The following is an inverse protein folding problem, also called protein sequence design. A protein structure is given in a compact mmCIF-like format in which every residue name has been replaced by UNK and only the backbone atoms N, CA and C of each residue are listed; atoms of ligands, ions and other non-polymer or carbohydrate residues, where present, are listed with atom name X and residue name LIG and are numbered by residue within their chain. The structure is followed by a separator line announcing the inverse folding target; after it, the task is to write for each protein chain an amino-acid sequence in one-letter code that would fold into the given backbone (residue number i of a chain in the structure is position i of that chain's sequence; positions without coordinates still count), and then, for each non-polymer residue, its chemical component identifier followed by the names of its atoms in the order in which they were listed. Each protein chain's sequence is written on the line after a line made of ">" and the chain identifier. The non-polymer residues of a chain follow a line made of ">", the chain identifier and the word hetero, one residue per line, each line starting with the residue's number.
data_IF_058927097982
#
_entry.id   IF_058927097982
#
_cell.length_a   1.000
_cell.length_b   1.000
_cell.length_c   1.000
_cell.angle_alpha   90.00
_cell.angle_beta   90.00
_cell.angle_gamma   90.00
#
_symmetry.space_group_name_H-M   'P 1'
#
loop_
_entity.id
_entity.type
_entity.pdbx_description
1 polymer ?
#
# COMPACT_ATOMS: atom_id res chain seq x y z
N UNK A 1 -13.82 -16.79 10.20
CA UNK A 1 -12.30 -16.61 11.40
C UNK A 1 -11.95 -15.67 11.66
N UNK A 2 -12.35 -14.81 12.94
CA UNK A 2 -11.98 -13.82 13.15
C UNK A 2 -10.14 -14.31 14.31
N UNK A 3 -9.71 -14.06 13.69
CA UNK A 3 -8.26 -14.09 14.24
C UNK A 3 -8.38 -12.63 15.43
N UNK A 4 -7.74 -12.77 16.30
CA UNK A 4 -8.48 -11.62 17.63
C UNK A 4 -7.23 -10.81 17.02
N UNK A 5 -7.02 -10.51 16.12
CA UNK A 5 -6.37 -8.96 15.30
C UNK A 5 -6.68 -7.58 15.88
N UNK A 6 -8.05 -7.67 15.78
CA UNK A 6 -8.82 -6.80 15.84
C UNK A 6 -9.60 -6.29 17.06
N UNK A 7 -10.09 -5.42 18.18
CA UNK A 7 -11.06 -5.49 19.09
C UNK A 7 -12.54 -5.70 18.83
N UNK A 8 -12.70 -6.22 20.02
CA UNK A 8 -14.44 -6.28 19.13
C UNK A 8 -15.30 -5.38 18.96
N UNK A 9 -15.04 -3.69 19.41
CA UNK A 9 -15.85 -2.60 18.68
C UNK A 9 -15.10 -1.69 17.39
N UNK A 10 -14.42 -2.84 16.83
CA UNK A 10 -13.61 -2.36 15.32
C UNK A 10 -14.76 -1.48 14.75
N UNK A 11 -15.07 -0.21 14.40
CA UNK A 11 -15.78 0.32 13.68
C UNK A 11 -16.00 -0.22 12.27
N UNK A 12 -17.32 0.00 11.65
CA UNK A 12 -17.47 -0.68 10.26
C UNK A 12 -16.69 0.22 9.28
N UNK A 13 -16.53 -0.64 7.83
CA UNK A 13 -15.87 -0.23 6.89
C UNK A 13 -15.18 1.21 6.78
N UNK A 14 -16.61 1.79 6.40
CA UNK A 14 -16.87 3.10 5.94
C UNK A 14 -16.17 4.23 7.22
N UNK A 15 -16.51 4.16 8.18
CA UNK A 15 -16.39 4.65 9.36
C UNK A 15 -14.65 4.75 9.83
N UNK A 16 -14.30 3.48 9.14
CA UNK A 16 -12.37 3.39 9.64
C UNK A 16 -12.05 3.95 8.47
N UNK A 17 -12.36 3.98 7.65
CA UNK A 17 -11.61 4.64 5.96
C UNK A 17 -11.79 6.18 6.30
N UNK A 18 -12.53 7.30 6.90
CA UNK A 18 -12.98 7.95 7.45
C UNK A 18 -12.02 8.93 8.43
N UNK A 19 -11.94 7.59 9.22
CA UNK A 19 -10.46 7.81 10.56
C UNK A 19 -9.71 8.02 9.87
N UNK A 20 -9.31 7.38 9.14
CA UNK A 20 -7.98 7.13 8.40
C UNK A 20 -7.79 8.12 7.61
N UNK A 21 -8.79 9.05 7.20
CA UNK A 21 -8.18 10.17 6.24
C UNK A 21 -8.31 10.85 7.39
N UNK A 22 -8.71 11.04 8.04
CA UNK A 22 -8.85 12.23 8.96
C UNK A 22 -7.30 12.50 9.87
N UNK A 23 -7.06 11.46 10.27
CA UNK A 23 -5.12 10.91 10.83
C UNK A 23 -4.51 10.62 9.54
N UNK A 24 -4.63 11.06 8.17
CA UNK A 24 -3.68 10.75 7.50
C UNK A 24 -2.22 11.34 7.91
N UNK A 25 -2.17 12.89 8.29
CA UNK A 25 -1.12 13.50 8.73
C UNK A 25 -0.37 12.95 9.77
N UNK A 26 -1.30 12.38 10.79
CA UNK A 26 -0.78 12.01 12.10
C UNK A 26 -0.06 10.22 12.30
N UNK A 27 -0.45 9.87 11.20
CA UNK A 27 -0.03 8.58 10.76
C UNK A 27 0.89 8.38 10.17
N UNK A 28 1.32 9.24 9.27
CA UNK A 28 2.20 9.86 8.18
C UNK A 28 3.26 10.18 9.44
N UNK A 29 3.09 11.19 10.41
CA UNK A 29 4.57 11.35 11.67
C UNK A 29 4.83 10.48 11.77
N UNK A 30 3.99 9.58 12.34
CA UNK A 30 4.33 8.81 13.29
C UNK A 30 5.02 7.60 12.25
N UNK A 31 4.80 7.10 11.33
CA UNK A 31 5.18 6.22 10.63
C UNK A 31 6.77 7.21 10.14
N UNK A 32 6.95 8.23 10.13
CA UNK A 32 8.59 8.67 10.37
C UNK A 32 9.43 9.00 11.35
N UNK A 33 8.57 8.59 12.75
CA UNK A 33 9.25 8.63 13.84
C UNK A 33 9.63 7.40 14.09
N UNK A 34 8.74 6.40 13.82
CA UNK A 34 8.68 5.04 13.71
C UNK A 34 10.36 4.60 12.95
N UNK A 35 10.39 5.13 11.43
CA UNK A 35 11.40 4.59 10.66
C UNK A 35 12.77 5.04 11.54
N UNK A 36 12.65 6.52 11.69
CA UNK A 36 14.05 7.25 12.77
C UNK A 36 14.59 6.05 13.44
N UNK A 37 13.59 5.72 14.50
CA UNK A 37 13.96 4.96 15.79
C UNK A 37 14.18 3.74 15.56
N UNK A 38 13.85 2.77 14.58
CA UNK A 38 14.03 1.64 14.37
C UNK A 38 15.18 1.10 13.21
N UNK A 39 15.17 2.46 12.33
CA UNK A 39 16.10 2.08 10.99
C UNK A 39 17.99 2.53 11.82
N UNK A 40 17.76 3.13 12.75
CA UNK A 40 19.69 4.37 13.02
C UNK A 40 20.60 2.93 13.09
N UNK A 41 20.51 0.94 13.18
CA UNK A 41 21.35 1.06 12.74
C UNK A 41 21.59 -0.11 11.84
N UNK A 42 20.35 0.13 10.45
CA UNK A 42 20.35 -0.59 9.46
C UNK A 42 21.36 -0.44 8.39
N UNK A 43 22.27 -1.91 8.46
CA UNK A 43 23.59 -2.18 7.72
C UNK A 43 23.04 -1.98 6.32
N UNK A 44 21.94 -2.60 5.59
CA UNK A 44 21.08 -2.69 4.49
C UNK A 44 19.96 -2.31 3.99
N UNK A 45 19.42 -2.26 3.01
CA UNK A 45 18.24 -1.76 2.50
C UNK A 45 17.61 -3.02 1.41
N UNK A 46 16.65 -3.84 1.58
CA UNK A 46 15.56 -4.65 0.17
C UNK A 46 14.79 -3.84 -0.55
N UNK A 47 15.11 -3.68 -1.85
CA UNK A 47 14.07 -2.45 -2.59
C UNK A 47 13.19 -3.87 -3.37
N UNK A 48 12.02 -4.05 -3.10
CA UNK A 48 10.96 -4.54 -4.27
C UNK A 48 10.12 -3.93 -4.76
N UNK A 49 9.61 -4.52 -5.56
CA UNK A 49 8.41 -3.31 -6.43
C UNK A 49 7.38 -4.57 -7.12
N UNK A 50 5.83 -4.11 -6.73
CA UNK A 50 4.69 -5.37 -7.56
C UNK A 50 3.97 -4.31 -7.83
N UNK A 51 3.25 -4.77 -8.80
CA UNK A 51 1.98 -3.84 -9.43
C UNK A 51 0.95 -4.56 -8.72
N UNK A 52 -0.27 -3.63 -8.52
CA UNK A 52 -1.32 -3.12 -7.79
C UNK A 52 -2.49 -2.47 -8.54
N UNK A 53 -3.26 -3.44 -9.23
CA UNK A 53 -3.89 -3.61 -10.48
C UNK A 53 -5.44 -2.96 -9.64
N UNK A 54 -5.75 -2.01 -10.25
CA UNK A 54 -6.86 -1.04 -9.54
C UNK A 54 -8.61 -1.32 -10.23
N UNK A 55 -8.29 -2.69 -11.61
CA UNK A 55 -9.76 -2.94 -11.73
C UNK A 55 -9.14 -4.98 -12.28
N UNK A 56 -10.45 -4.64 -12.78
CA UNK A 56 -9.94 -6.23 -13.79
C UNK A 56 -9.30 -5.91 -15.06
N UNK A 57 -8.83 -6.64 -15.38
CA UNK A 57 -8.30 -6.70 -16.54
C UNK A 57 -8.98 -6.13 -17.97
N UNK A 58 -9.97 -6.90 -18.27
CA UNK A 58 -11.11 -6.59 -18.87
C UNK A 58 -11.90 -4.93 -18.95
N UNK A 59 -11.60 -4.23 -18.04
CA UNK A 59 -11.82 -2.96 -17.73
C UNK A 59 -10.59 -1.67 -17.80
N UNK A 60 -9.24 -2.59 -18.07
CA UNK A 60 -8.50 -1.80 -17.87
C UNK A 60 -8.08 -0.30 -18.74
N UNK A 61 -8.88 -0.83 -20.54
CA UNK A 61 -9.16 0.40 -21.49
C UNK A 61 -9.89 1.54 -21.33
N UNK A 62 -11.26 0.99 -19.90
CA UNK A 62 -12.05 2.18 -19.56
C UNK A 62 -11.86 2.41 -18.24
N UNK A 63 -10.97 2.38 -17.89
CA UNK A 63 -10.70 2.63 -16.18
C UNK A 63 -10.02 4.10 -15.92
N UNK A 64 -10.93 4.94 -14.74
CA UNK A 64 -10.50 6.55 -14.55
C UNK A 64 -10.10 6.51 -13.29
N UNK A 65 -10.06 5.23 -12.57
CA UNK A 65 -9.72 5.52 -11.41
C UNK A 65 -8.54 5.75 -11.14
N UNK A 66 -8.15 7.16 -10.55
CA UNK A 66 -6.61 7.67 -10.51
C UNK A 66 -5.64 7.76 -11.50
N UNK A 67 -6.77 8.42 -12.72
CA UNK A 67 -6.10 8.10 -14.28
C UNK A 67 -4.93 9.36 -13.98
N UNK A 68 -4.81 10.30 -12.62
CA UNK A 68 -3.66 11.16 -13.18
C UNK A 68 -2.45 10.59 -12.68
N UNK A 69 -2.41 9.13 -11.68
CA UNK A 69 -0.89 8.50 -11.50
C UNK A 69 -1.06 7.23 -12.06
N UNK A 70 -2.18 6.47 -12.15
CA UNK A 70 -2.23 5.36 -12.75
C UNK A 70 -2.15 5.05 -14.30
N UNK A 71 -1.86 3.94 -14.77
CA UNK A 71 -1.62 3.79 -16.25
C UNK A 71 -1.48 2.19 -16.26
N UNK A 72 -1.75 1.43 -17.48
CA UNK A 72 -1.33 0.14 -18.12
C UNK A 72 -0.16 0.01 -18.40
N UNK A 73 0.61 -1.17 -17.09
CA UNK A 73 1.52 -1.77 -17.25
C UNK A 73 1.34 -3.03 -17.76
N UNK A 74 2.81 -4.05 -17.29
CA UNK A 74 2.77 -4.97 -18.05
C UNK A 74 3.71 -6.05 -16.51
N UNK A 75 2.52 -6.85 -16.37
CA UNK A 75 2.71 -8.17 -14.92
C UNK A 75 3.60 -9.20 -15.72
N UNK A 76 4.62 -8.90 -15.54
CA UNK A 76 5.76 -10.28 -16.28
C UNK A 76 5.68 -11.84 -15.71
N UNK A 77 5.02 -11.75 -14.42
CA UNK A 77 5.35 -12.82 -13.51
C UNK A 77 3.84 -13.63 -14.62
N UNK A 78 3.10 -13.10 -14.30
CA UNK A 78 1.61 -13.15 -14.45
C UNK A 78 1.19 -13.00 -16.07
N UNK A 79 2.05 -13.05 -16.58
CA UNK A 79 1.84 -12.33 -18.49
C UNK A 79 0.75 -11.56 -18.67
N UNK A 80 0.19 -10.88 -17.78
CA UNK A 80 -1.15 -9.74 -17.87
C UNK A 80 -0.61 -8.31 -18.00
N UNK A 81 -1.12 -7.54 -18.86
CA UNK A 81 -1.23 -6.22 -18.32
C UNK A 81 -2.41 -5.92 -17.50
N UNK A 82 -1.81 -4.63 -16.64
CA UNK A 82 -3.21 -4.30 -15.69
C UNK A 82 -2.83 -2.45 -15.79
N UNK A 83 -3.88 -2.07 -15.45
CA UNK A 83 -4.30 -0.78 -15.10
C UNK A 83 -4.22 -0.23 -13.42
N UNK A 84 -2.99 0.13 -13.53
CA UNK A 84 -3.01 0.50 -11.95
C UNK A 84 -1.67 1.39 -11.37
N UNK A 85 -0.83 0.87 -10.36
CA UNK A 85 0.23 1.45 -9.84
C UNK A 85 1.16 0.41 -9.66
N UNK A 86 2.08 0.99 -9.94
CA UNK A 86 3.70 0.22 -9.38
C UNK A 86 4.03 0.30 -7.91
N UNK A 87 3.82 -0.50 -6.89
CA UNK A 87 4.42 -0.08 -6.03
C UNK A 87 5.65 -0.10 -5.39
N UNK A 88 6.49 0.56 -5.08
CA UNK A 88 7.87 0.10 -4.66
C UNK A 88 8.09 -0.06 -3.21
N UNK A 89 8.67 -0.74 -2.63
CA UNK A 89 8.45 -0.89 -1.01
C UNK A 89 10.09 -1.53 -0.74
N UNK A 90 10.67 -0.55 0.54
CA UNK A 90 12.70 -0.32 0.78
C UNK A 90 11.92 -1.03 2.33
N UNK A 91 12.36 -1.97 2.83
CA UNK A 91 12.52 -2.78 3.84
C UNK A 91 13.96 -2.92 4.49
N UNK A 92 14.10 -2.44 5.60
CA UNK A 92 15.36 -2.43 5.87
C UNK A 92 15.97 -4.06 6.50
N UNK A 93 16.84 -4.48 6.64
CA UNK A 93 17.52 -5.36 7.37
C UNK A 93 16.78 -6.60 8.82
N UNK A 94 16.29 -5.89 9.50
CA UNK A 94 15.57 -5.97 10.57
C UNK A 94 14.08 -6.12 10.59
N UNK A 95 13.51 -5.45 8.61
CA UNK A 95 12.01 -5.76 8.81
C UNK A 95 11.14 -4.80 8.20
N UNK A 96 11.90 -3.49 8.72
CA UNK A 96 10.88 -2.28 8.42
C UNK A 96 11.14 -1.49 7.79
#
# INVERSE_FOLDING_TARGET
>A
IRHNLFPDNFPERSRFYRICQNLAQSIQRMRYFMVLDLCQTCSFGLIDSFPCALCHPIRNMRATLLSEVADIGYNATKKIHYYGLKFSVLVSDSGF
#
